data_IF_557801540568
#
_entry.id   IF_557801540568
#
_cell.length_a   1.000
_cell.length_b   1.000
_cell.length_c   1.000
_cell.angle_alpha   90.00
_cell.angle_beta   90.00
_cell.angle_gamma   90.00
#
_symmetry.space_group_name_H-M   'P 1'
#
loop_
_entity.id
_entity.type
_entity.pdbx_description
1 polymer ?
#
# COMPACT_ATOMS: atom_id res chain seq x y z
N UNK A 1 -21.25 25.09 35.15
CA UNK A 1 -21.19 23.46 34.14
C UNK A 1 -20.43 23.37 33.24
N UNK A 2 -19.42 24.27 32.91
CA UNK A 2 -18.64 24.73 31.51
C UNK A 2 -17.15 23.93 31.51
N UNK A 3 -16.40 23.66 33.23
CA UNK A 3 -14.87 23.48 33.35
C UNK A 3 -14.55 22.23 33.86
N UNK A 4 -15.66 21.34 33.51
CA UNK A 4 -15.27 19.56 33.86
C UNK A 4 -15.09 18.92 32.46
N UNK A 5 -15.77 19.29 31.59
CA UNK A 5 -14.75 18.27 30.47
C UNK A 5 -13.40 18.54 29.45
N UNK A 6 -13.28 20.10 29.51
CA UNK A 6 -11.94 20.00 29.12
C UNK A 6 -11.10 19.20 30.31
N UNK A 7 -10.88 19.00 31.83
CA UNK A 7 -10.19 18.22 32.53
C UNK A 7 -10.32 16.72 32.40
N UNK A 8 -11.69 16.33 31.80
CA UNK A 8 -11.80 15.08 31.55
C UNK A 8 -11.63 14.41 30.37
N UNK A 9 -11.54 15.53 29.48
CA UNK A 9 -10.31 15.19 27.89
C UNK A 9 -8.71 14.77 28.67
N UNK A 10 -8.63 16.11 29.15
CA UNK A 10 -7.00 15.88 29.56
C UNK A 10 -7.01 14.66 30.34
N UNK A 11 -7.86 13.87 31.16
CA UNK A 11 -7.36 12.89 32.43
C UNK A 11 -7.19 11.50 31.30
N UNK A 12 -8.52 11.59 30.79
CA UNK A 12 -8.57 10.69 29.40
C UNK A 12 -7.23 10.61 28.39
N UNK A 13 -6.70 11.37 28.14
CA UNK A 13 -5.71 11.67 27.18
C UNK A 13 -4.46 11.46 28.40
N UNK A 14 -4.65 12.03 29.53
CA UNK A 14 -3.20 11.18 30.05
C UNK A 14 -3.28 9.87 30.55
N UNK A 15 -4.58 9.37 30.60
CA UNK A 15 -4.71 7.77 31.15
C UNK A 15 -4.26 6.91 30.05
N UNK A 16 -4.21 7.55 28.79
CA UNK A 16 -4.38 6.81 27.47
C UNK A 16 -2.47 6.44 27.58
N UNK A 17 -1.86 7.34 27.86
CA UNK A 17 -0.52 7.04 27.87
C UNK A 17 0.53 5.88 28.43
N UNK A 18 -0.25 5.52 29.53
CA UNK A 18 0.43 4.19 30.47
C UNK A 18 0.32 2.70 29.73
N UNK A 19 0.06 2.62 28.58
CA UNK A 19 0.10 1.18 28.74
C UNK A 19 0.92 1.22 27.40
N UNK A 20 1.55 0.52 27.86
CA UNK A 20 2.94 -0.30 27.08
C UNK A 20 2.23 -1.63 26.46
N UNK A 21 1.59 -1.03 24.94
CA UNK A 21 1.35 -2.34 24.06
C UNK A 21 2.78 -2.59 23.57
N UNK A 22 3.11 -3.78 23.71
CA UNK A 22 4.02 -4.63 22.97
C UNK A 22 2.84 -5.31 22.38
N UNK A 23 3.00 -4.78 20.93
CA UNK A 23 2.20 -4.94 19.43
C UNK A 23 3.80 -5.32 18.36
N UNK A 24 3.41 -6.41 18.13
CA UNK A 24 4.22 -7.38 17.33
C UNK A 24 3.98 -9.18 17.52
N UNK A 25 3.75 -10.01 16.44
CA UNK A 25 4.26 -11.07 16.53
C UNK A 25 5.81 -11.51 15.89
N UNK A 26 6.86 -11.23 16.80
CA UNK A 26 7.91 -11.32 16.45
C UNK A 26 8.25 -12.60 15.98
N UNK A 27 7.95 -14.03 15.70
CA UNK A 27 8.19 -15.45 15.97
C UNK A 27 7.84 -16.10 14.76
N UNK A 28 7.06 -15.33 13.62
CA UNK A 28 6.48 -15.12 12.46
C UNK A 28 7.11 -14.34 11.74
N UNK A 29 7.85 -13.80 11.77
CA UNK A 29 8.27 -12.75 10.49
C UNK A 29 8.65 -13.65 9.09
N UNK A 30 9.71 -14.30 9.38
CA UNK A 30 10.23 -15.31 8.33
C UNK A 30 9.12 -15.92 7.83
N UNK A 31 7.55 -16.31 7.97
CA UNK A 31 6.46 -17.81 7.76
C UNK A 31 6.01 -17.21 6.69
N UNK A 32 5.54 -15.78 6.06
CA UNK A 32 5.06 -15.32 5.03
C UNK A 32 5.63 -15.26 3.97
N UNK A 33 4.58 -15.45 2.78
CA UNK A 33 5.90 -15.12 1.59
C UNK A 33 4.62 -14.14 0.88
N UNK A 34 4.74 -13.97 -0.28
CA UNK A 34 4.06 -12.44 -0.89
C UNK A 34 3.83 -11.11 -0.54
N UNK A 35 5.27 -10.81 -0.06
CA UNK A 35 5.93 -9.73 0.43
C UNK A 35 5.53 -8.66 -0.33
N UNK A 36 5.02 -8.17 -1.54
CA UNK A 36 5.16 -7.54 -3.06
C UNK A 36 3.74 -7.25 -2.51
N UNK A 37 2.47 -7.78 -1.58
CA UNK A 37 1.19 -7.22 -1.62
C UNK A 37 2.15 -6.06 -0.30
N UNK A 38 2.24 -6.04 0.14
CA UNK A 38 2.84 -4.52 1.37
C UNK A 38 2.89 -3.68 0.41
N UNK A 39 3.78 -3.68 -0.89
CA UNK A 39 4.21 -2.06 -1.15
C UNK A 39 2.76 -1.74 -1.69
N UNK A 40 2.59 -0.62 -1.55
CA UNK A 40 2.15 0.89 -2.21
C UNK A 40 2.47 0.98 -3.73
N UNK A 41 2.21 0.93 -5.19
CA UNK A 41 2.67 1.39 -6.03
C UNK A 41 1.86 2.83 -6.42
N UNK A 42 1.76 3.27 -5.61
CA UNK A 42 0.75 5.31 -6.28
C UNK A 42 1.48 6.20 -5.14
N UNK A 43 2.00 6.99 -6.11
CA UNK A 43 2.51 8.13 -6.02
C UNK A 43 1.70 9.09 -4.64
N UNK A 44 0.79 9.31 -4.77
CA UNK A 44 0.11 10.44 -3.89
C UNK A 44 -0.32 10.15 -2.48
N UNK A 45 -0.09 8.20 -2.63
CA UNK A 45 -0.51 7.94 -0.68
C UNK A 45 0.61 7.56 -0.64
N UNK A 46 2.10 7.02 -1.64
CA UNK A 46 3.26 6.85 -0.44
C UNK A 46 4.43 7.82 -0.33
N UNK A 47 3.94 9.34 -0.83
CA UNK A 47 4.37 10.07 -0.39
C UNK A 47 3.91 10.85 1.28
N UNK A 48 2.95 10.51 1.68
CA UNK A 48 2.72 10.03 3.50
C UNK A 48 3.09 8.34 3.58
N UNK A 49 3.68 7.79 3.43
CA UNK A 49 4.13 6.21 3.61
C UNK A 49 2.26 5.32 3.63
N UNK A 50 1.27 6.01 3.38
CA UNK A 50 0.04 5.22 3.37
C UNK A 50 -0.40 5.60 4.43
N UNK A 51 -0.38 6.29 5.00
CA UNK A 51 -1.08 7.41 6.38
C UNK A 51 -2.14 7.76 6.01
N UNK A 52 -2.89 7.47 4.79
CA UNK A 52 -4.26 8.77 4.09
C UNK A 52 -5.42 7.62 4.06
N UNK A 53 -5.02 6.51 5.12
CA UNK A 53 -5.64 5.00 5.35
C UNK A 53 -7.13 6.07 5.32
N UNK A 54 -7.19 7.01 5.92
CA UNK A 54 -8.53 7.29 6.08
C UNK A 54 -9.75 8.07 5.42
N UNK A 55 -8.55 8.68 4.78
CA UNK A 55 -9.14 9.78 3.33
C UNK A 55 -8.70 9.37 2.13
N UNK A 56 -7.99 8.55 1.86
CA UNK A 56 -7.63 7.90 0.25
C UNK A 56 -8.66 7.84 -0.85
N UNK A 57 -8.57 8.21 -1.84
CA UNK A 57 -9.34 7.96 -2.39
C UNK A 57 -9.00 7.65 -3.93
N UNK A 58 -9.81 7.62 -4.98
CA UNK A 58 -9.54 7.20 -6.15
C UNK A 58 -8.84 6.17 -6.60
N UNK A 59 -8.07 5.11 -7.74
CA UNK A 59 -7.45 4.55 -7.73
C UNK A 59 -6.53 4.21 -6.56
N UNK A 60 -6.25 4.94 -5.95
CA UNK A 60 -4.88 4.91 -5.05
C UNK A 60 -5.58 4.03 -3.92
N UNK A 61 -7.16 4.22 -3.71
CA UNK A 61 -7.32 3.08 -2.55
C UNK A 61 -7.72 1.53 -2.85
N UNK A 62 -7.61 0.85 -4.24
CA UNK A 62 -7.30 0.14 -4.08
C UNK A 62 -6.12 -0.76 -3.60
N UNK A 63 -5.32 0.23 -3.41
CA UNK A 63 -3.69 -0.22 -2.79
C UNK A 63 -3.60 0.44 -1.39
N UNK A 64 -4.51 0.63 -0.79
CA UNK A 64 -4.38 1.39 0.61
C UNK A 64 -5.93 1.43 1.51
N UNK A 65 -6.79 1.76 1.34
CA UNK A 65 -8.44 1.41 1.93
C UNK A 65 -9.27 1.26 0.92
N UNK A 66 -9.78 0.03 0.55
CA UNK A 66 -10.78 0.11 -0.99
C UNK A 66 -11.50 0.97 -0.65
N UNK A 67 -12.69 1.12 0.62
CA UNK A 67 -13.87 1.96 0.57
C UNK A 67 -13.33 3.61 0.22
N UNK A 68 -12.06 4.13 -0.04
CA UNK A 68 -11.96 5.04 -0.66
C UNK A 68 -12.09 5.40 -2.47
N UNK A 69 -12.21 4.08 -2.75
CA UNK A 69 -12.51 3.84 -4.52
C UNK A 69 -14.37 4.39 -4.65
N UNK A 70 -14.89 4.33 -3.51
CA UNK A 70 -16.12 4.64 -4.09
C UNK A 70 -16.48 6.27 -3.94
N UNK A 71 -15.29 7.12 -4.01
CA UNK A 71 -15.12 8.76 -4.54
C UNK A 71 -15.19 8.59 -5.59
N UNK A 72 -14.68 8.07 -6.42
CA UNK A 72 -14.64 8.17 -8.01
C UNK A 72 -15.64 8.62 -8.39
N UNK A 73 -15.90 9.71 -9.18
CA UNK A 73 -17.03 10.52 -9.59
C UNK A 73 -17.72 9.23 -11.12
N UNK A 74 -16.95 9.88 -11.99
CA UNK A 74 -17.16 8.94 -13.21
C UNK A 74 -16.30 7.74 -13.29
N UNK A 75 -14.89 8.02 -13.93
CA UNK A 75 -13.97 6.97 -14.52
C UNK A 75 -13.07 7.58 -13.92
N UNK A 76 -11.93 6.75 -13.44
CA UNK A 76 -10.14 7.14 -13.33
C UNK A 76 -9.62 6.06 -14.09
N UNK A 77 -8.50 6.59 -14.26
CA UNK A 77 -7.58 5.56 -14.71
C UNK A 77 -6.17 6.55 -14.16
N UNK A 78 -5.30 4.88 -14.00
CA UNK A 78 -4.23 5.46 -13.16
C UNK A 78 -3.01 4.41 -13.38
N UNK A 79 -1.75 5.27 -14.06
CA UNK A 79 -0.43 4.44 -14.21
C UNK A 79 0.27 4.64 -13.54
N UNK A 80 0.96 4.04 -12.95
CA UNK A 80 2.56 4.22 -11.79
C UNK A 80 3.78 3.27 -11.84
N UNK A 81 5.26 3.68 -11.89
CA UNK A 81 6.03 2.93 -11.73
C UNK A 81 6.68 3.37 -10.51
N UNK A 82 7.66 2.27 -9.95
CA UNK A 82 8.09 2.42 -8.36
C UNK A 82 10.01 2.29 -9.23
N UNK A 83 10.47 2.67 -9.08
CA UNK A 83 12.08 2.61 -8.70
C UNK A 83 12.02 2.22 -7.06
N UNK A 84 12.06 0.98 -7.35
CA UNK A 84 12.43 0.24 -5.80
C UNK A 84 13.85 -0.17 -5.59
N UNK A 85 14.29 0.55 -4.18
CA UNK A 85 15.42 0.58 -3.76
C UNK A 85 16.56 1.00 -5.09
N UNK A 86 16.88 2.28 -5.39
CA UNK A 86 16.87 2.33 -6.43
C UNK A 86 18.46 2.09 -6.68
N UNK A 87 18.91 1.85 -8.45
CA UNK A 87 19.82 0.82 -8.43
C UNK A 87 20.13 -0.41 -8.24
N UNK A 88 18.85 -1.42 -7.74
CA UNK A 88 18.71 -2.37 -7.45
C UNK A 88 18.06 -3.36 -8.56
N UNK A 89 17.87 -2.88 -9.68
CA UNK A 89 16.93 -2.81 -10.97
C UNK A 89 15.73 -3.26 -10.53
N UNK A 90 15.19 -3.13 -9.66
CA UNK A 90 13.82 -3.65 -8.93
C UNK A 90 12.98 -2.55 -9.93
N UNK A 91 11.86 -2.81 -10.61
CA UNK A 91 10.69 -1.90 -10.97
C UNK A 91 9.44 -2.72 -10.73
N UNK A 92 8.57 -1.59 -10.29
CA UNK A 92 7.25 -2.04 -9.68
C UNK A 92 6.22 -1.19 -11.14
N UNK A 93 5.31 -1.70 -11.92
CA UNK A 93 4.82 -1.29 -12.78
C UNK A 93 3.20 -1.36 -12.56
N UNK A 94 2.05 -0.21 -12.18
CA UNK A 94 1.10 -0.98 -11.98
C UNK A 94 0.06 0.00 -12.93
N UNK A 95 -1.26 -0.31 -13.45
CA UNK A 95 -2.60 -0.44 -13.93
C UNK A 95 -3.70 -0.09 -13.56
N UNK A 96 -4.19 0.68 -13.03
CA UNK A 96 -5.88 0.76 -12.87
C UNK A 96 -6.87 1.22 -13.22
N UNK A 97 -7.99 0.77 -13.41
CA UNK A 97 -9.18 1.86 -13.50
C UNK A 97 -10.37 1.41 -12.48
N UNK A 98 -11.07 3.08 -11.79
CA UNK A 98 -12.30 2.68 -11.39
C UNK A 98 -13.63 3.55 -12.44
N UNK A 99 -14.43 2.81 -11.96
CA UNK A 99 -15.72 3.21 -12.65
C UNK A 99 -16.91 3.37 -11.68
N UNK A 100 -17.41 4.36 -11.69
CA UNK A 100 -19.15 4.21 -10.78
C UNK A 100 -19.88 3.99 -11.93
N UNK A 101 -20.51 2.95 -11.19
CA UNK A 101 -21.78 2.41 -11.75
C UNK A 101 -23.40 2.90 -11.53
N UNK A 102 -22.97 4.03 -11.60
CA UNK A 102 -24.70 5.02 -10.82
C UNK A 102 -24.35 5.35 -9.27
N UNK A 103 -25.89 4.50 -8.93
CA UNK A 103 -25.70 4.41 -7.30
C UNK A 103 -25.92 3.60 -6.77
N UNK A 104 -25.03 2.20 -7.46
CA UNK A 104 -24.67 1.01 -7.06
C UNK A 104 -23.30 1.42 -6.51
N UNK A 105 -22.45 1.85 -6.99
CA UNK A 105 -21.18 2.03 -6.00
C UNK A 105 -19.93 2.22 -7.23
N UNK A 106 -18.63 1.98 -7.11
CA UNK A 106 -18.03 1.56 -7.74
C UNK A 106 -16.69 0.51 -7.67
N UNK A 107 -16.96 0.30 -9.30
CA UNK A 107 -16.01 -1.26 -9.21
C UNK A 107 -14.71 -0.84 -9.59
N UNK A 108 -13.24 -1.04 -9.33
CA UNK A 108 -11.87 -1.13 -9.74
C UNK A 108 -11.37 -2.56 -10.02
N UNK A 109 -9.99 -2.22 -10.65
CA UNK A 109 -8.99 -3.35 -11.03
C UNK A 109 -7.93 -2.51 -10.79
N UNK A 110 -7.20 -3.10 -10.37
CA UNK A 110 -5.72 -2.82 -10.29
C UNK A 110 -4.69 -4.08 -10.81
N UNK A 111 -3.67 -3.58 -11.49
CA UNK A 111 -2.55 -4.87 -12.10
C UNK A 111 -1.33 -4.57 -11.28
N UNK A 112 -0.77 -5.10 -10.54
CA UNK A 112 0.37 -4.95 -10.21
C UNK A 112 1.70 -5.56 -10.99
N UNK A 113 2.61 -5.35 -11.65
CA UNK A 113 3.76 -6.17 -11.62
C UNK A 113 5.38 -6.06 -11.53
N UNK A 114 5.82 -6.78 -10.75
CA UNK A 114 7.14 -6.65 -10.08
C UNK A 114 8.25 -7.16 -11.45
N UNK A 115 9.30 -6.35 -11.67
CA UNK A 115 10.52 -7.06 -11.96
C UNK A 115 12.04 -7.06 -11.12
N UNK A 116 12.38 -8.32 -11.21
CA UNK A 116 13.62 -7.97 -10.59
C UNK A 116 14.99 -7.40 -11.28
N UNK A 117 14.63 -7.70 -12.53
CA UNK A 117 15.76 -7.54 -13.26
C UNK A 117 16.42 -8.45 -13.84
N UNK A 118 17.55 -8.67 -14.73
CA UNK A 118 18.39 -10.08 -15.00
C UNK A 118 19.20 -10.32 -13.33
N UNK A 119 19.26 -11.53 -12.55
CA UNK A 119 20.12 -12.11 -12.01
C UNK A 119 20.76 -13.06 -12.48
N UNK A 120 22.62 -12.91 -11.97
CA UNK A 120 23.07 -14.02 -12.90
C UNK A 120 23.08 -15.09 -12.14
N UNK A 121 23.17 -16.33 -12.70
CA UNK A 121 23.23 -17.55 -12.35
C UNK A 121 24.59 -17.99 -11.33
N UNK A 122 24.73 -18.23 -10.48
CA UNK A 122 26.29 -18.34 -9.86
C UNK A 122 26.34 -19.33 -9.42
N UNK A 123 27.76 -20.57 -8.66
CA UNK A 123 27.28 -21.89 -8.60
C UNK A 123 29.13 -21.43 -7.55
N UNK A 124 29.25 -22.21 -6.72
CA UNK A 124 30.61 -22.79 -6.41
C UNK A 124 31.93 -22.79 -7.13
N UNK A 125 31.63 -23.50 -8.66
CA UNK A 125 32.44 -23.65 -9.38
C UNK A 125 32.38 -22.15 -10.61
N UNK A 126 31.74 -21.41 -10.45
CA UNK A 126 31.58 -20.24 -11.02
C UNK A 126 30.61 -18.79 -10.13
N UNK A 127 31.82 -18.29 -9.29
CA UNK A 127 30.99 -17.75 -8.10
C UNK A 127 31.25 -15.97 -8.92
N UNK A 128 31.70 -15.49 -10.15
CA UNK A 128 31.44 -14.71 -11.23
C UNK A 128 30.17 -14.58 -11.98
N UNK A 129 29.34 -15.92 -11.97
CA UNK A 129 28.85 -16.10 -13.13
C UNK A 129 29.29 -15.67 -14.07
N UNK A 130 27.96 -16.13 -15.14
CA UNK A 130 28.18 -16.15 -16.93
C UNK A 130 27.96 -17.43 -17.40
N UNK A 131 27.11 -18.17 -16.59
CA UNK A 131 26.55 -19.32 -17.43
C UNK A 131 24.72 -19.14 -17.62
N UNK A 132 24.41 -17.84 -17.70
CA UNK A 132 23.25 -17.29 -18.02
C UNK A 132 22.37 -16.34 -16.87
N UNK A 133 20.86 -16.04 -16.83
CA UNK A 133 20.58 -15.06 -15.88
C UNK A 133 19.60 -15.78 -15.51
N UNK A 134 19.04 -15.82 -14.67
CA UNK A 134 16.67 -15.41 -14.75
C UNK A 134 16.81 -14.47 -13.78
N UNK A 135 15.07 -14.29 -14.09
CA UNK A 135 14.47 -13.63 -13.95
C UNK A 135 13.33 -13.56 -13.11
N UNK A 136 13.45 -13.31 -11.93
CA UNK A 136 12.02 -13.61 -11.42
C UNK A 136 10.97 -12.11 -11.60
N UNK A 137 9.64 -12.92 -11.67
CA UNK A 137 8.68 -12.06 -12.03
C UNK A 137 7.47 -12.36 -11.30
N UNK A 138 7.19 -11.01 -10.31
CA UNK A 138 5.88 -11.47 -9.42
C UNK A 138 4.57 -10.36 -10.05
N UNK A 139 3.50 -11.05 -9.76
CA UNK A 139 2.24 -10.02 -10.42
C UNK A 139 0.92 -10.44 -9.51
N UNK A 140 0.17 -9.64 -9.54
CA UNK A 140 -1.05 -9.52 -8.66
C UNK A 140 -1.82 -8.95 -9.67
N UNK A 141 -3.36 -9.30 -9.27
CA UNK A 141 -4.48 -8.78 -10.60
C UNK A 141 -5.66 -8.60 -9.09
N UNK A 142 -5.91 -7.08 -8.67
CA UNK A 142 -7.49 -7.28 -7.58
C UNK A 142 -8.75 -6.48 -8.22
N UNK A 143 -9.33 -6.89 -7.69
CA UNK A 143 -10.96 -6.48 -8.15
C UNK A 143 -11.42 -5.89 -6.71
N UNK A 144 -12.29 -4.79 -7.13
CA UNK A 144 -13.07 -4.32 -6.23
C UNK A 144 -14.14 -3.94 -6.54
N UNK A 145 -14.92 -3.85 -5.10
CA UNK A 145 -16.38 -2.59 -5.29
C UNK A 145 -16.31 -1.89 -3.83
N UNK A 146 -16.93 -0.60 -3.90
CA UNK A 146 -16.82 -0.01 -3.01
C UNK A 146 -18.29 0.89 -3.31
N UNK A 147 -18.98 1.71 -1.97
CA UNK A 147 -20.11 2.08 -1.97
C UNK A 147 -20.29 2.62 -0.64
N UNK A 148 -20.94 4.16 -1.13
CA UNK A 148 -21.37 4.84 0.32
C UNK A 148 -22.62 4.23 0.42
N UNK A 149 -22.76 4.24 1.95
CA UNK A 149 -24.15 4.07 2.19
C UNK A 149 -24.77 4.96 3.24
N UNK A 150 -23.78 6.00 3.56
CA UNK A 150 -24.49 7.20 3.76
C UNK A 150 -24.01 8.49 3.32
N UNK A 151 -24.14 9.61 3.54
CA UNK A 151 -23.52 10.58 3.25
C UNK A 151 -21.88 10.55 4.32
N UNK A 152 -22.02 9.66 5.44
CA UNK A 152 -20.69 9.72 6.38
C UNK A 152 -19.64 8.22 6.11
N UNK A 153 -20.67 7.66 5.73
CA UNK A 153 -20.00 6.29 5.61
C UNK A 153 -19.79 5.63 4.08
N UNK A 154 -18.50 5.14 3.97
CA UNK A 154 -18.06 4.25 2.98
C UNK A 154 -17.41 3.30 2.97
N UNK A 155 -18.39 2.34 2.37
CA UNK A 155 -16.95 0.59 2.91
C UNK A 155 -16.94 0.24 1.59
N UNK A 156 -15.87 -0.79 1.41
CA UNK A 156 -15.49 -1.81 0.19
C UNK A 156 -15.03 -3.04 0.73
N UNK A 157 -14.64 -3.94 -0.72
CA UNK A 157 -14.45 -5.46 -0.55
C UNK A 157 -13.99 -4.94 -1.66
N UNK A 158 -12.41 -6.12 -1.95
CA UNK A 158 -11.93 -6.41 -3.00
C UNK A 158 -11.48 -7.84 -2.96
N UNK A 159 -11.15 -8.78 -3.64
CA UNK A 159 -10.08 -10.08 -3.81
C UNK A 159 -8.81 -9.70 -4.36
N UNK A 160 -7.81 -10.15 -4.59
CA UNK A 160 -6.42 -10.16 -5.40
C UNK A 160 -6.11 -11.65 -5.63
N UNK A 161 -5.80 -11.99 -6.76
CA UNK A 161 -5.16 -13.16 -7.28
C UNK A 161 -3.01 -12.31 -7.48
N UNK A 162 -2.63 -13.79 -6.86
CA UNK A 162 -1.42 -13.08 -6.73
C UNK A 162 -0.74 -14.22 -7.01
N UNK A 163 0.18 -13.97 -8.13
CA UNK A 163 1.31 -14.80 -8.99
C UNK A 163 2.70 -14.60 -8.59
N UNK A 164 3.33 -15.57 -8.12
CA UNK A 164 5.00 -15.18 -8.25
C UNK A 164 5.74 -16.17 -9.15
N UNK A 165 6.57 -16.13 -9.70
CA UNK A 165 7.33 -17.13 -10.97
C UNK A 165 8.63 -16.87 -10.82
N UNK A 166 9.61 -17.49 -10.87
CA UNK A 166 11.03 -17.64 -9.90
C UNK A 166 11.80 -18.92 -11.56
N UNK A 167 11.87 -18.49 -12.70
CA UNK A 167 12.70 -19.64 -13.34
C UNK A 167 11.63 -20.86 -13.55
N UNK A 168 11.80 -22.10 -13.77
CA UNK A 168 10.57 -23.13 -13.99
C UNK A 168 9.96 -23.17 -12.66
N UNK A 169 10.00 -22.63 -11.64
CA UNK A 169 8.61 -22.42 -10.19
C UNK A 169 7.66 -21.46 -10.40
N UNK A 170 6.39 -21.98 -9.28
CA UNK A 170 5.69 -20.53 -9.35
C UNK A 170 4.49 -21.07 -8.75
N UNK A 171 4.59 -19.89 -7.86
CA UNK A 171 3.19 -20.17 -6.57
C UNK A 171 2.16 -19.28 -7.02
N UNK A 172 0.81 -19.31 -6.45
CA UNK A 172 -0.29 -18.53 -7.26
C UNK A 172 -1.14 -18.99 -5.25
N UNK A 173 -2.01 -17.83 -5.51
CA UNK A 173 -3.23 -17.66 -4.46
C UNK A 173 -4.13 -16.56 -4.38
N UNK A 174 -4.87 -16.40 -3.27
CA UNK A 174 -6.20 -15.32 -4.25
C UNK A 174 -6.05 -15.06 -2.40
N UNK A 175 -6.29 -13.58 -2.35
CA UNK A 175 -6.54 -12.72 -0.99
C UNK A 175 -8.03 -12.07 -1.10
N UNK A 176 -8.22 -11.75 0.19
CA UNK A 176 -9.47 -10.93 0.44
C UNK A 176 -9.05 -9.53 1.12
N UNK A 177 -9.83 -8.61 0.88
CA UNK A 177 -9.66 -7.43 1.93
C UNK A 177 -11.08 -6.40 1.96
N UNK A 178 -11.45 -5.70 3.55
CA UNK A 178 -12.08 -4.83 3.06
C UNK A 178 -12.27 -3.87 4.14
N UNK A 179 -12.86 -2.46 4.08
CA UNK A 179 -11.93 -1.35 4.32
C UNK A 179 -13.56 -0.17 4.31
N UNK A 180 -13.24 -0.01 4.93
CA UNK A 180 -14.54 0.95 5.58
C UNK A 180 -13.64 2.29 6.16
N UNK A 181 -14.31 3.98 5.29
CA UNK A 181 -13.60 4.64 5.82
C UNK A 181 -15.45 6.01 6.26
N UNK A 182 -15.28 6.70 7.45
CA UNK A 182 -16.12 7.38 7.92
C UNK A 182 -15.50 8.90 7.86
N UNK A 183 -16.72 9.67 7.85
CA UNK A 183 -16.17 11.03 7.46
C UNK A 183 -17.72 12.02 8.51
N UNK A 184 -17.14 12.76 9.17
CA UNK A 184 -17.53 13.65 9.76
C UNK A 184 -17.46 15.27 9.92
N UNK A 185 -18.11 16.19 10.44
CA UNK A 185 -17.57 17.54 10.39
C UNK A 185 -18.57 18.12 9.95
N UNK A 186 -18.21 19.72 9.63
CA UNK A 186 -19.34 20.91 9.03
C UNK A 186 -18.91 20.54 7.32
N UNK A 187 -18.09 20.22 7.12
CA UNK A 187 -17.55 19.92 5.55
C UNK A 187 -16.52 18.49 5.73
N UNK A 188 -17.14 17.77 6.35
CA UNK A 188 -16.39 16.43 6.63
C UNK A 188 -14.50 16.78 6.57
N UNK A 189 -14.15 17.02 7.39
CA UNK A 189 -13.18 17.85 7.80
C UNK A 189 -12.76 16.64 9.05
N UNK A 190 -13.87 15.88 9.69
CA UNK A 190 -13.18 14.71 10.66
C UNK A 190 -13.02 13.52 9.51
N UNK A 191 -12.16 12.67 9.35
CA UNK A 191 -11.88 11.22 8.87
C UNK A 191 -11.20 10.01 9.50
N UNK A 192 -12.19 8.72 9.49
CA UNK A 192 -11.79 7.79 9.83
C UNK A 192 -11.30 6.79 9.20
N UNK A 193 -10.58 5.77 9.18
CA UNK A 193 -10.89 4.52 8.33
C UNK A 193 -10.12 3.40 9.35
N UNK A 194 -10.61 2.21 8.65
CA UNK A 194 -10.05 0.99 8.96
C UNK A 194 -10.21 0.02 8.13
N UNK A 195 -9.00 -0.75 7.58
CA UNK A 195 -8.52 -2.00 6.38
C UNK A 195 -8.30 -2.74 7.01
N UNK A 196 -8.89 -4.27 6.61
CA UNK A 196 -7.83 -5.27 6.67
C UNK A 196 -7.90 -5.76 5.77
N UNK A 197 -6.50 -5.97 5.25
CA UNK A 197 -5.96 -6.42 3.71
C UNK A 197 -5.32 -7.24 3.72
N UNK A 198 -5.19 -8.21 2.87
CA UNK A 198 -4.20 -9.44 2.36
C UNK A 198 -4.91 -11.05 3.00
N UNK A 199 -6.04 -10.99 3.54
CA UNK A 199 -6.83 -12.02 3.64
C UNK A 199 -7.10 -13.05 3.17
N UNK A 200 -5.86 -14.31 3.03
CA UNK A 200 -4.95 -15.42 1.63
C UNK A 200 -5.53 -15.83 2.40
N UNK A 201 -5.48 -17.13 0.83
CA UNK A 201 -5.05 -18.53 0.95
C UNK A 201 -3.41 -18.86 1.46
N UNK A 202 -3.09 -20.31 1.83
CA UNK A 202 -1.55 -20.27 2.18
C UNK A 202 -1.05 -20.42 0.40
N UNK A 203 -0.10 -19.88 0.05
CA UNK A 203 0.95 -20.38 -1.24
C UNK A 203 1.82 -21.33 -0.97
N UNK A 204 2.20 -22.29 -2.12
CA UNK A 204 3.19 -23.36 -2.37
C UNK A 204 3.95 -23.16 -3.80
N UNK A 205 5.26 -22.58 -3.63
CA UNK A 205 5.97 -23.00 -4.76
C UNK A 205 6.10 -24.42 -5.78
N UNK A 206 5.38 -24.43 -6.69
CA UNK A 206 5.53 -25.68 -7.26
C UNK A 206 6.00 -25.95 -9.09
N UNK A 207 6.58 -26.86 -9.36
CA UNK A 207 7.52 -26.70 -10.72
C UNK A 207 8.36 -28.12 -10.52
N UNK A 208 9.40 -27.83 -11.89
CA UNK A 208 10.22 -28.55 -12.09
C UNK A 208 11.61 -28.28 -12.01
N UNK A 209 11.96 -27.41 -10.86
CA UNK A 209 12.77 -26.96 -10.51
C UNK A 209 12.77 -27.77 -9.04
N UNK A 210 11.99 -28.10 -8.11
CA UNK A 210 11.74 -29.17 -7.73
C UNK A 210 11.89 -30.57 -7.86
N UNK A 211 11.87 -30.91 -9.09
CA UNK A 211 12.43 -32.28 -9.47
C UNK A 211 13.85 -32.37 -9.44
N UNK A 212 14.36 -33.80 -8.85
CA UNK A 212 15.35 -34.37 -8.93
C UNK A 212 15.08 -35.91 -9.53
N UNK A 213 16.52 -36.05 -9.93
CA UNK A 213 16.88 -37.54 -10.88
C UNK A 213 17.46 -38.34 -9.24
N UNK A 214 16.39 -39.16 -8.71
CA UNK A 214 16.68 -39.88 -8.12
C UNK A 214 16.90 -41.79 -8.11
N UNK A 215 17.41 -43.03 -7.27
CA UNK A 215 17.44 -43.98 -8.14
C UNK A 215 16.11 -44.59 -7.46
N UNK A 216 15.52 -45.60 -8.75
CA UNK A 216 13.93 -46.20 -8.23
C UNK A 216 14.35 -46.98 -6.86
N UNK A 217 13.32 -46.67 -6.20
CA UNK A 217 13.55 -47.91 -5.22
C UNK A 217 12.90 -49.16 -4.95
N UNK A 218 12.15 -49.41 -6.31
CA UNK A 218 11.66 -50.42 -7.06
C UNK A 218 12.64 -51.58 -7.75
N UNK A 219 13.64 -50.90 -8.39
CA UNK A 219 14.67 -51.31 -9.23
C UNK A 219 15.65 -50.95 -9.18
N UNK A 220 16.84 -51.16 -8.37
CA UNK A 220 18.64 -51.29 -8.08
C UNK A 220 18.86 -50.66 -9.36
N UNK A 221 20.01 -49.82 -10.07
CA UNK A 221 20.11 -48.73 -11.03
C UNK A 221 19.46 -48.40 -12.15
N UNK A 222 18.30 -48.02 -11.87
CA UNK A 222 17.22 -47.23 -12.41
C UNK A 222 16.95 -45.98 -12.23
N UNK A 223 16.53 -45.06 -12.55
CA UNK A 223 17.09 -43.59 -12.26
C UNK A 223 15.04 -43.22 -12.83
N UNK A 224 15.13 -42.41 -12.05
CA UNK A 224 13.33 -41.36 -11.81
C UNK A 224 13.30 -40.35 -11.44
N UNK A 225 12.39 -39.16 -11.94
CA UNK A 225 12.06 -38.03 -11.54
C UNK A 225 11.29 -38.53 -10.47
N UNK A 226 11.93 -37.61 -9.45
CA UNK A 226 11.19 -37.80 -8.60
C UNK A 226 10.96 -36.15 -7.63
N UNK A 227 9.68 -35.76 -7.56
CA UNK A 227 9.63 -34.25 -7.21
C UNK A 227 9.59 -33.87 -5.70
N UNK A 228 10.07 -33.17 -4.96
CA UNK A 228 9.80 -32.89 -3.79
C UNK A 228 9.22 -31.61 -3.22
N UNK A 229 8.03 -32.13 -2.35
CA UNK A 229 7.06 -30.86 -2.03
C UNK A 229 7.66 -29.97 -1.13
N UNK A 230 7.51 -28.75 -1.46
CA UNK A 230 7.52 -27.62 -0.46
C UNK A 230 6.86 -27.27 0.57
N UNK A 231 7.30 -26.29 1.37
CA UNK A 231 6.76 -26.28 2.23
C UNK A 231 5.60 -25.02 1.90
N UNK A 232 4.19 -25.06 2.79
CA UNK A 232 2.92 -23.80 2.56
C UNK A 232 3.85 -23.09 3.26
N UNK A 233 3.09 -21.15 2.31
CA UNK A 233 3.62 -20.84 3.20
C UNK A 233 2.04 -19.22 3.54
N UNK A 234 1.85 -18.16 3.89
CA UNK A 234 1.02 -17.56 4.85
C UNK A 234 1.09 -15.88 3.83
N UNK A 235 -0.33 -15.48 3.31
CA UNK A 235 -0.03 -14.22 2.79
C UNK A 235 0.45 -12.84 3.67
N UNK A 236 0.62 -11.95 3.85
CA UNK A 236 1.02 -11.09 4.84
C UNK A 236 -0.33 -10.32 5.28
N UNK A 237 -0.86 -11.01 5.72
CA UNK A 237 -2.43 -10.10 6.41
C UNK A 237 -1.80 -8.65 7.29
N UNK A 238 -2.34 -7.57 7.27
CA UNK A 238 -2.48 -6.64 8.28
C UNK A 238 -4.05 -5.73 8.12
N UNK A 239 -3.73 -5.25 9.43
CA UNK A 239 -5.08 -4.22 9.56
C UNK A 239 -4.68 -2.82 9.84
N UNK A 240 -5.15 -2.18 9.55
CA UNK A 240 -4.93 -0.97 9.59
C UNK A 240 -5.83 0.34 9.90
N UNK A 241 -5.55 0.91 10.98
CA UNK A 241 -6.48 1.48 11.36
C UNK A 241 -5.98 3.85 11.14
N UNK A 242 -6.73 4.17 10.35
CA UNK A 242 -6.63 5.68 10.16
C UNK A 242 -7.16 6.83 10.99
N UNK A 243 -7.04 7.92 11.32
CA UNK A 243 -7.49 9.18 11.20
C UNK A 243 -6.74 10.52 10.43
N UNK A 244 -8.04 11.22 9.73
CA UNK A 244 -7.01 12.42 9.27
C UNK A 244 -8.04 13.44 10.08
N UNK A 245 -8.29 14.80 9.61
CA UNK A 245 -8.56 16.16 10.02
C UNK A 245 -7.97 17.22 8.94
N UNK A 246 -8.63 17.57 7.96
CA UNK A 246 -8.90 18.60 6.63
C UNK A 246 -9.22 19.83 7.55
N UNK A 247 -8.25 20.97 7.86
CA UNK A 247 -8.25 22.63 8.14
C UNK A 247 -8.74 23.20 6.51
N UNK A 248 -9.08 24.29 6.67
CA UNK A 248 -9.75 25.13 5.76
C UNK A 248 -9.18 26.21 6.08
N UNK A 249 -7.79 26.82 5.53
CA UNK A 249 -7.31 27.90 5.99
C UNK A 249 -8.38 29.00 6.03
N UNK A 250 -8.84 28.91 4.49
CA UNK A 250 -9.04 30.32 4.18
C UNK A 250 -11.21 30.34 4.10
N UNK A 251 -11.41 29.34 5.30
CA UNK A 251 -12.52 29.41 5.45
C UNK A 251 -13.62 30.89 5.72
N UNK A 252 -12.87 31.76 7.04
CA UNK A 252 -13.09 32.55 7.46
C UNK A 252 -13.49 33.84 6.18
N UNK A 253 -12.48 33.74 5.15
CA UNK A 253 -12.54 34.52 3.98
C UNK A 253 -13.13 34.63 2.83
N UNK A 254 -14.07 33.23 2.70
CA UNK A 254 -15.11 32.93 1.84
C UNK A 254 -16.16 34.33 1.43
N UNK A 255 -16.50 34.58 0.76
CA UNK A 255 -17.37 35.48 -0.21
C UNK A 255 -18.71 35.05 0.06
N UNK A 256 -19.20 34.11 -0.33
CA UNK A 256 -20.37 33.22 -0.62
C UNK A 256 -20.41 31.69 0.38
N UNK A 257 -21.46 31.21 0.62
CA UNK A 257 -21.41 29.99 1.64
C UNK A 257 -21.03 28.67 0.66
N UNK A 258 -21.38 29.05 -0.57
CA UNK A 258 -21.21 27.74 -1.35
C UNK A 258 -19.78 28.04 -2.29
N UNK A 259 -18.79 28.62 -2.13
CA UNK A 259 -17.46 29.19 -1.88
C UNK A 259 -16.40 27.73 -1.34
N UNK A 260 -15.44 27.25 -2.02
CA UNK A 260 -14.70 26.08 -1.78
C UNK A 260 -13.88 27.02 -1.36
N UNK A 261 -12.97 26.35 0.03
CA UNK A 261 -12.07 26.37 0.30
C UNK A 261 -10.45 26.39 -0.51
N UNK A 262 -9.49 27.26 -1.03
CA UNK A 262 -8.99 27.19 -2.20
C UNK A 262 -7.07 26.43 -1.39
N UNK A 263 -7.30 26.59 0.51
CA UNK A 263 -6.12 26.31 1.28
C UNK A 263 -6.43 25.24 2.03
N UNK A 264 -6.38 23.83 2.02
CA UNK A 264 -6.93 22.67 2.78
C UNK A 264 -5.47 22.03 3.09
N UNK A 265 -5.21 22.25 4.57
CA UNK A 265 -4.44 21.48 5.29
C UNK A 265 -5.08 19.96 5.73
N UNK A 266 -4.34 18.95 5.76
CA UNK A 266 -4.53 17.78 6.31
C UNK A 266 -3.17 17.33 7.30
N UNK A 267 -4.16 16.70 8.75
CA UNK A 267 -3.07 16.28 9.51
C UNK A 267 -3.67 14.64 9.49
N UNK A 268 -2.97 13.95 9.07
CA UNK A 268 -3.21 12.25 9.49
C UNK A 268 -2.22 11.41 10.11
N UNK A 269 -2.67 10.45 10.86
CA UNK A 269 -2.55 9.34 11.47
C UNK A 269 -2.78 8.20 11.43
N UNK A 270 -1.60 7.13 11.14
CA UNK A 270 -2.50 5.88 10.91
C UNK A 270 -1.71 4.69 11.40
N UNK A 271 -1.95 3.44 12.44
CA UNK A 271 -1.38 2.33 12.92
C UNK A 271 -1.78 1.28 11.97
N UNK A 272 -0.49 0.17 11.93
CA UNK A 272 -0.61 -0.89 10.73
C UNK A 272 -0.20 -1.66 11.82
N UNK A 273 -0.96 -2.82 12.03
CA UNK A 273 -0.55 -4.44 12.87
C UNK A 273 -0.55 -5.09 11.71
N UNK A 274 0.75 -5.90 11.53
CA UNK A 274 1.28 -6.56 10.87
C UNK A 274 0.95 -8.19 11.20
N UNK A 275 0.56 -9.43 10.74
CA UNK A 275 0.41 -10.73 11.05
C UNK A 275 2.41 -11.35 11.42
N UNK A 276 3.09 -10.73 10.40
CA UNK A 276 4.77 -11.27 9.82
C UNK A 276 5.59 -10.36 10.03
N UNK A 277 5.04 -8.81 10.53
CA UNK A 277 6.03 -7.89 9.60
C UNK A 277 6.22 -7.30 11.09
N UNK A 278 7.13 -6.20 11.62
CA UNK A 278 6.64 -4.94 12.95
C UNK A 278 5.34 -4.25 12.52
N UNK A 279 4.99 -4.56 13.94
CA UNK A 279 3.85 -2.73 13.55
C UNK A 279 4.36 -1.71 13.42
N UNK A 280 3.92 -0.36 12.98
CA UNK A 280 4.48 0.62 12.72
C UNK A 280 2.94 1.49 12.82
N UNK A 281 3.52 2.47 13.20
CA UNK A 281 2.79 4.00 13.57
C UNK A 281 3.46 4.83 12.57
N UNK A 282 2.54 5.59 12.48
CA UNK A 282 2.99 7.14 11.52
C UNK A 282 1.81 8.17 11.69
N UNK A 283 2.44 9.04 11.18
CA UNK A 283 1.85 10.83 10.54
C UNK A 283 2.24 10.92 9.51
N UNK A 284 1.40 12.19 9.13
CA UNK A 284 1.44 12.47 7.61
C UNK A 284 1.01 13.97 7.67
N UNK A 285 1.71 15.04 6.74
CA UNK A 285 0.68 15.93 6.52
C UNK A 285 1.11 16.17 5.50
N UNK A 286 -0.34 16.90 4.57
CA UNK A 286 -0.86 17.24 3.36
C UNK A 286 -1.07 18.94 3.51
N UNK A 287 -0.62 19.47 2.47
CA UNK A 287 -1.01 20.83 2.36
C UNK A 287 -1.98 21.04 0.48
N UNK A 288 -2.78 21.19 0.13
CA UNK A 288 -3.34 21.59 -0.88
C UNK A 288 -4.21 22.59 -1.43
N UNK A 289 -3.35 23.43 -2.43
CA UNK A 289 -3.97 24.17 -2.96
C UNK A 289 -4.34 24.35 -4.28
N UNK A 290 -6.28 24.71 -4.24
CA UNK A 290 -7.13 24.49 -4.73
C UNK A 290 -7.08 23.17 -5.41
N UNK A 291 -6.70 21.83 -4.50
CA UNK A 291 -6.80 20.85 -4.88
C UNK A 291 -5.88 20.88 -6.75
N UNK A 292 -5.31 21.06 -6.98
CA UNK A 292 -4.22 21.38 -8.06
C UNK A 292 -2.82 21.06 -7.71
N UNK A 293 -2.72 21.82 -6.59
CA UNK A 293 -0.67 21.69 -6.07
C UNK A 293 -0.90 21.25 -4.48
N UNK A 294 -0.55 19.77 -4.65
CA UNK A 294 -0.67 19.48 -3.49
C UNK A 294 0.78 19.01 -3.07
N UNK A 295 1.67 19.20 -1.85
CA UNK A 295 2.52 18.62 -1.36
C UNK A 295 2.57 18.01 0.18
N UNK A 296 3.71 17.02 0.36
CA UNK A 296 3.09 15.74 0.97
C UNK A 296 4.55 15.58 1.93
N UNK A 297 4.30 15.61 3.23
CA UNK A 297 5.21 14.53 4.05
C UNK A 297 5.16 13.88 5.10
N UNK A 298 5.62 12.48 5.42
CA UNK A 298 5.35 11.99 6.21
C UNK A 298 6.12 10.95 6.80
N UNK A 299 6.09 10.61 8.05
CA UNK A 299 6.67 10.02 8.57
C UNK A 299 6.61 8.69 9.74
N UNK A 300 7.15 7.25 9.40
CA UNK A 300 6.40 6.15 9.37
C UNK A 300 7.74 5.59 10.80
N UNK A 301 7.09 5.01 12.04
CA UNK A 301 8.10 4.72 13.17
C UNK A 301 7.75 3.11 13.02
N UNK A 302 8.78 2.49 13.43
CA UNK A 302 8.78 1.23 13.22
C UNK A 302 9.33 0.63 14.33
N UNK A 303 9.51 -0.29 15.21
CA UNK A 303 10.68 -0.98 15.89
C UNK A 303 12.11 -0.77 15.57
N UNK A 304 12.89 -0.27 16.49
CA UNK A 304 14.46 -0.23 15.88
C UNK A 304 14.72 0.51 14.83
N UNK A 305 14.08 1.51 14.15
CA UNK A 305 14.19 1.99 12.75
C UNK A 305 15.35 3.14 12.87
N UNK A 306 15.95 3.21 13.68
CA UNK A 306 17.40 4.37 13.99
C UNK A 306 18.31 3.13 13.96
N UNK A 307 18.41 1.94 14.89
CA UNK A 307 19.42 1.05 14.28
C UNK A 307 19.20 0.38 13.36
N UNK A 308 20.71 0.84 12.53
CA UNK A 308 20.98 0.24 11.05
C UNK A 308 21.40 -1.48 11.31
N UNK A 309 22.15 -1.88 12.95
CA UNK A 309 22.52 -3.26 13.09
C UNK A 309 20.92 -4.01 13.01
N UNK A 310 20.01 -3.79 13.82
CA UNK A 310 18.44 -4.64 13.98
C UNK A 310 17.73 -4.31 13.22
N UNK A 311 17.63 -2.85 12.25
CA UNK A 311 16.36 -2.75 11.78
C UNK A 311 15.98 -3.58 11.03
N UNK A 312 14.22 -4.23 10.98
CA UNK A 312 14.25 -4.93 10.09
C UNK A 312 13.40 -4.34 8.82
N UNK A 313 13.73 -3.04 8.62
CA UNK A 313 13.01 -2.13 7.52
C UNK A 313 14.42 -1.16 6.41
N UNK A 314 14.04 -1.13 5.22
CA UNK A 314 15.03 -0.52 4.22
C UNK A 314 14.73 0.95 4.60
N UNK A 315 13.74 1.55 5.18
CA UNK A 315 13.39 2.83 4.74
C UNK A 315 14.18 3.60 6.52
N UNK A 316 14.00 5.01 5.87
CA UNK A 316 14.05 6.03 6.83
C UNK A 316 13.40 6.12 8.00
N UNK A 317 12.07 5.99 7.60
CA UNK A 317 11.03 6.50 7.93
C UNK A 317 10.48 7.50 7.65
N UNK A 318 10.69 8.27 6.65
CA UNK A 318 10.35 9.67 6.03
C UNK A 318 9.58 9.06 4.63
N UNK A 319 8.79 10.08 4.35
CA UNK A 319 8.22 10.44 2.81
C UNK A 319 8.02 11.69 2.57
N UNK A 320 8.28 11.81 1.42
CA UNK A 320 8.01 13.43 1.10
C UNK A 320 7.07 12.94 -0.14
N UNK A 321 6.30 13.59 -0.72
CA UNK A 321 5.25 13.84 -1.97
C UNK A 321 5.13 15.28 -2.81
N UNK A 322 4.49 15.30 -3.97
CA UNK A 322 3.72 16.07 -4.40
C UNK A 322 2.83 15.62 -5.65
N UNK A 323 1.72 16.60 -5.73
CA UNK A 323 0.90 16.62 -7.07
C UNK A 323 0.94 17.87 -7.99
N UNK A 324 0.68 17.88 -8.55
CA UNK A 324 0.04 18.74 -9.76
C UNK A 324 -0.92 17.66 -10.44
N UNK A 325 -2.00 18.45 -10.14
CA UNK A 325 -3.62 18.05 -11.35
C UNK A 325 -4.08 19.17 -11.99
N UNK A 326 -4.76 19.25 -12.82
CA UNK A 326 -5.16 20.36 -13.62
C UNK A 326 -6.06 19.60 -14.64
N UNK A 327 -7.39 20.31 -14.59
CA UNK A 327 -8.41 20.18 -15.36
C UNK A 327 -8.49 20.30 -16.64
N UNK A 328 -8.99 19.70 -17.43
CA UNK A 328 -8.65 19.90 -19.25
C UNK A 328 -10.09 20.69 -19.70
N UNK A 329 -10.24 21.96 -19.78
CA UNK A 329 -11.20 22.19 -20.31
C UNK A 329 -12.39 22.36 -18.91
N UNK A 330 -13.61 23.16 -19.04
CA UNK A 330 -13.91 23.49 -17.62
C UNK A 330 -14.95 21.96 -17.75
N UNK A 331 -15.54 21.02 -18.61
CA UNK A 331 -16.47 19.97 -18.54
C UNK A 331 -14.95 18.83 -19.10
N UNK A 332 -13.89 18.94 -19.32
CA UNK A 332 -12.94 17.46 -19.55
C UNK A 332 -12.20 17.58 -18.14
N UNK A 333 -11.55 15.76 -18.45
CA UNK A 333 -10.93 15.51 -17.90
C UNK A 333 -9.82 15.94 -16.86
N UNK A 334 -9.89 15.80 -15.28
CA UNK A 334 -8.59 15.97 -14.63
C UNK A 334 -7.33 15.62 -14.85
N UNK A 335 -6.25 15.59 -15.46
CA UNK A 335 -4.95 15.00 -15.62
C UNK A 335 -3.91 15.40 -14.19
N UNK A 336 -3.37 14.20 -13.17
CA UNK A 336 -2.69 14.73 -12.17
C UNK A 336 -1.50 13.77 -12.95
N UNK A 337 -0.01 14.43 -12.11
CA UNK A 337 1.09 13.84 -12.10
C UNK A 337 1.60 13.68 -10.58
N UNK A 338 1.68 12.78 -9.91
CA UNK A 338 2.44 12.51 -8.55
C UNK A 338 3.88 11.96 -8.75
N UNK A 339 4.71 12.69 -7.66
CA UNK A 339 5.55 11.72 -7.46
C UNK A 339 5.95 11.93 -5.77
N UNK A 340 6.70 10.73 -5.20
CA UNK A 340 6.94 10.57 -4.25
C UNK A 340 8.39 9.79 -4.37
N UNK A 341 8.91 9.88 -2.96
CA UNK A 341 10.20 9.68 -2.47
C UNK A 341 10.30 9.25 -0.88
N UNK A 342 11.00 8.05 -0.68
CA UNK A 342 11.16 7.40 0.43
C UNK A 342 12.44 7.03 0.55
N UNK A 343 13.03 7.67 1.83
CA UNK A 343 14.99 7.77 1.36
C UNK A 343 14.87 6.19 2.54
N UNK A 344 15.66 5.50 1.71
CA UNK A 344 16.36 4.16 2.35
C UNK A 344 17.65 4.30 2.96
N UNK A 345 17.83 3.37 4.18
CA UNK A 345 19.13 3.13 4.87
C UNK A 345 20.13 1.98 3.70
N UNK A 346 19.54 1.77 3.23
CA UNK A 346 20.24 -0.03 2.21
C UNK A 346 19.63 -0.01 1.26
N UNK A 347 20.01 -0.03 0.00
CA UNK A 347 20.61 0.69 -1.07
C UNK A 347 20.34 2.31 -0.19
N UNK A 348 21.66 3.80 0.15
CA UNK A 348 21.20 5.24 0.32
C UNK A 348 20.68 6.12 -0.49
N UNK A 349 19.73 5.23 -1.69
CA UNK A 349 19.31 5.58 -3.12
C UNK A 349 17.48 6.00 -2.74
N UNK A 350 16.92 5.04 -1.99
CA UNK A 350 16.00 5.52 -1.69
C UNK A 350 14.71 4.92 -2.51
N UNK A 351 13.61 4.96 -2.44
CA UNK A 351 12.30 4.13 -3.63
C UNK A 351 11.64 5.55 -3.97
N UNK A 352 11.69 6.22 -5.94
CA UNK A 352 10.97 6.97 -5.88
C UNK A 352 9.49 6.34 -6.90
N UNK A 353 8.76 6.81 -6.75
CA UNK A 353 7.13 6.49 -7.67
C UNK A 353 6.95 7.60 -8.12
N UNK A 354 6.62 7.53 -9.53
CA UNK A 354 5.67 8.04 -10.47
C UNK A 354 4.66 7.58 -10.87
N UNK A 355 3.61 8.58 -10.66
CA UNK A 355 2.18 8.24 -11.00
C UNK A 355 1.68 8.83 -11.77
N UNK A 356 0.76 8.85 -12.79
CA UNK A 356 0.34 9.63 -13.70
C UNK A 356 -1.31 8.89 -13.66
N UNK A 357 -2.68 10.06 -13.47
CA UNK A 357 -3.41 9.49 -13.04
C UNK A 357 -4.57 10.51 -14.14
N UNK A 358 -5.79 9.84 -14.92
CA UNK A 358 -7.04 11.02 -15.70
C UNK A 358 -7.86 10.45 -14.45
N UNK A 359 -8.98 11.58 -14.39
CA UNK A 359 -9.86 11.74 -14.07
C UNK A 359 -10.77 12.14 -14.45
N UNK A 360 -12.52 11.47 -14.72
CA UNK A 360 -13.71 12.19 -15.40
C UNK A 360 -14.82 11.99 -14.32
#
# INVERSE_FOLDING_TARGET
>A
MRNLSTKAALVVCALGVTTQAFAGNRDRIGQSGASELLLNPWGQSTGVFGMNTANVKGVDALKTNIAGLSSVEKTEIGVAHTMYLSGSKIGINNLAIAQRLGNFGVIGANLMAFGFGEIPIQTVDNPEGGIGTFTPQFFNVQVGFSKEFSNAIKAGVAATFVNEQVSNIKAGGAAFEAGIQYTTGKRDNFHFGITLRNLGTTMRFSGNGFTIDAESPAARGERINQQFPTERFEMPTYLNFGAAYDFYLDEKRLQNADDKPKHRATVMAAFTSNSFQNDYLGAGVEYAFREMFMVRGGFRYERDIFDDAISSTFYTGFSAGATIQQKIGDNGPTFGIDYSYRPTVRPNNGTHTFSLRFMR
#
